data_IF_311497737560
#
_entry.id   IF_311497737560
#
_cell.length_a   1.000
_cell.length_b   1.000
_cell.length_c   1.000
_cell.angle_alpha   90.00
_cell.angle_beta   90.00
_cell.angle_gamma   90.00
#
_symmetry.space_group_name_H-M   'P 1'
#
loop_
_entity.id
_entity.type
_entity.pdbx_description
1 polymer ?
#
# COMPACT_ATOMS: atom_id res chain seq x y z
N UNK A 1 35.89 17.94 -22.72
CA UNK A 1 35.98 17.00 -21.93
C UNK A 1 37.55 16.79 -21.30
N UNK A 2 37.89 18.12 -21.45
CA UNK A 2 39.62 18.50 -20.77
C UNK A 2 39.76 18.93 -19.59
N UNK A 3 39.01 19.25 -19.39
CA UNK A 3 39.05 20.21 -17.60
C UNK A 3 39.58 18.98 -16.47
N UNK A 4 38.82 17.97 -16.34
CA UNK A 4 38.78 16.80 -15.38
C UNK A 4 40.65 16.43 -15.39
N UNK A 5 41.07 16.19 -16.59
CA UNK A 5 42.52 15.37 -16.63
C UNK A 5 43.40 16.79 -16.26
N UNK A 6 43.22 17.87 -16.80
CA UNK A 6 43.95 19.74 -16.55
C UNK A 6 43.67 19.21 -14.75
N UNK A 7 42.70 19.29 -14.10
CA UNK A 7 42.50 19.51 -12.77
C UNK A 7 43.64 18.30 -12.06
N UNK A 8 43.47 17.47 -12.60
CA UNK A 8 43.88 16.23 -12.06
C UNK A 8 45.25 15.98 -11.99
N UNK A 9 45.97 16.41 -13.07
CA UNK A 9 47.62 16.66 -12.91
C UNK A 9 47.99 18.00 -12.41
N UNK A 10 47.24 19.36 -12.62
CA UNK A 10 48.26 20.10 -12.35
C UNK A 10 47.62 20.12 -10.19
N UNK A 11 46.76 19.20 -10.22
CA UNK A 11 46.53 18.68 -8.77
C UNK A 11 47.23 17.92 -8.28
N UNK A 12 48.75 18.58 -8.38
CA UNK A 12 49.82 17.02 -7.40
C UNK A 12 50.10 17.08 -6.12
N UNK A 13 48.82 17.37 -5.30
CA UNK A 13 49.12 17.16 -3.79
C UNK A 13 47.66 16.34 -3.07
N UNK A 14 47.81 16.23 -2.33
CA UNK A 14 46.63 15.72 -1.61
C UNK A 14 45.29 16.58 -1.51
N UNK A 15 45.59 17.54 -2.32
CA UNK A 15 43.82 17.92 -2.32
C UNK A 15 42.55 17.24 -2.84
N UNK A 16 42.65 16.23 -3.86
CA UNK A 16 41.73 15.77 -4.77
C UNK A 16 41.14 14.37 -3.36
N UNK A 17 41.78 13.93 -2.77
CA UNK A 17 41.72 13.03 -2.06
C UNK A 17 40.76 13.66 -0.28
N UNK A 18 41.29 15.29 -0.21
CA UNK A 18 40.58 15.75 1.18
C UNK A 18 39.30 16.44 0.34
N UNK A 19 39.00 16.48 -0.86
CA UNK A 19 37.75 17.13 -1.11
C UNK A 19 36.93 16.22 -1.20
N UNK A 20 37.25 14.90 -1.62
CA UNK A 20 36.49 13.60 -1.56
C UNK A 20 36.11 13.51 -0.52
N UNK A 21 37.20 13.19 0.50
CA UNK A 21 36.83 12.70 1.71
C UNK A 21 35.52 13.67 2.89
N UNK A 22 35.95 15.30 2.15
CA UNK A 22 34.66 15.86 2.85
C UNK A 22 33.63 16.06 2.09
N UNK A 23 33.47 15.31 0.75
CA UNK A 23 32.17 15.11 0.44
C UNK A 23 31.37 13.54 0.83
N UNK A 24 32.09 12.94 0.81
CA UNK A 24 31.80 11.91 1.79
C UNK A 24 31.63 12.31 3.50
N UNK A 25 32.12 12.84 4.01
CA UNK A 25 32.00 13.27 5.04
C UNK A 25 30.44 14.21 5.07
N UNK A 26 30.14 15.26 4.51
CA UNK A 26 29.37 15.59 4.27
C UNK A 26 27.47 14.87 3.74
N UNK A 27 28.07 14.09 2.68
CA UNK A 27 26.89 12.84 2.52
C UNK A 27 26.69 12.49 3.82
N UNK A 28 27.29 11.84 4.08
CA UNK A 28 27.31 10.86 5.04
C UNK A 28 26.82 11.65 6.75
N UNK A 29 26.60 12.91 6.97
CA UNK A 29 26.77 13.60 8.07
C UNK A 29 24.79 13.78 7.55
N UNK A 30 24.62 14.39 6.28
CA UNK A 30 23.00 14.56 6.04
C UNK A 30 22.23 13.46 5.92
N UNK A 31 22.84 12.70 5.92
CA UNK A 31 21.80 11.05 5.58
C UNK A 31 21.95 10.32 6.93
N UNK A 32 23.10 10.43 8.14
CA UNK A 32 22.66 10.46 9.63
C UNK A 32 21.73 11.19 10.04
N UNK A 33 22.07 12.49 9.86
CA UNK A 33 21.11 13.54 10.33
C UNK A 33 19.61 13.29 9.73
N UNK A 34 19.68 13.18 9.08
CA UNK A 34 18.25 12.27 8.19
C UNK A 34 17.43 11.26 8.77
N UNK A 35 17.78 10.43 9.13
CA UNK A 35 18.21 9.48 9.75
C UNK A 35 17.73 9.65 11.44
N UNK A 36 18.26 10.08 11.69
CA UNK A 36 17.94 10.71 13.41
C UNK A 36 17.17 11.77 13.41
N UNK A 37 16.57 12.20 12.21
CA UNK A 37 15.34 13.27 12.50
C UNK A 37 13.91 12.35 11.63
N UNK A 38 14.02 11.51 11.48
CA UNK A 38 13.30 10.39 10.70
C UNK A 38 12.75 9.16 12.29
N UNK A 39 14.08 9.24 12.93
CA UNK A 39 13.55 8.43 14.18
C UNK A 39 13.11 8.86 15.45
N UNK A 40 13.58 10.56 15.75
CA UNK A 40 13.11 11.43 17.24
C UNK A 40 11.83 11.79 16.47
N UNK A 41 10.93 11.61 15.68
CA UNK A 41 9.88 12.26 15.12
C UNK A 41 8.57 11.10 14.09
N UNK A 42 7.97 10.43 14.97
CA UNK A 42 7.04 9.94 14.95
C UNK A 42 5.78 10.63 13.56
N UNK A 43 5.87 12.42 13.70
CA UNK A 43 5.01 12.60 12.30
C UNK A 43 6.18 12.84 11.48
N UNK A 44 7.54 13.33 11.28
CA UNK A 44 8.26 13.26 10.23
C UNK A 44 8.25 12.02 10.12
N UNK A 45 8.25 10.93 10.55
CA UNK A 45 8.28 9.60 9.64
C UNK A 45 6.98 9.34 8.79
N UNK A 46 5.41 9.73 9.40
CA UNK A 46 4.16 9.68 9.33
C UNK A 46 4.32 10.15 7.46
N UNK A 47 5.12 11.53 7.89
CA UNK A 47 5.04 12.05 6.31
C UNK A 47 5.74 12.04 5.39
N UNK A 48 7.03 11.71 6.02
CA UNK A 48 7.82 10.98 4.33
C UNK A 48 7.76 9.84 4.21
N UNK A 49 7.17 8.69 4.86
CA UNK A 49 6.75 7.52 4.25
C UNK A 49 5.52 7.96 3.93
N UNK A 50 4.48 8.33 3.96
CA UNK A 50 3.18 8.56 4.06
C UNK A 50 2.21 7.72 4.64
N UNK A 51 1.09 7.65 4.58
CA UNK A 51 -0.13 6.48 5.41
C UNK A 51 -0.79 6.28 4.06
N UNK A 52 -1.33 4.23 3.86
CA UNK A 52 -1.63 3.74 3.22
C UNK A 52 -3.35 4.26 3.13
N UNK A 53 -3.93 4.10 2.04
CA UNK A 53 -5.26 4.28 2.29
C UNK A 53 -6.49 3.66 1.20
N UNK A 54 -7.15 3.13 2.42
CA UNK A 54 -8.56 2.48 1.64
C UNK A 54 -9.09 3.20 0.68
N UNK A 55 -9.38 2.64 -0.62
CA UNK A 55 -9.95 3.05 -1.46
C UNK A 55 -11.40 2.43 -2.16
N UNK A 56 -10.86 1.22 -1.74
CA UNK A 56 -12.28 0.15 -1.65
C UNK A 56 -12.61 -0.52 -0.90
N UNK A 57 -13.59 -0.64 -0.02
CA UNK A 57 -14.05 -1.61 1.16
C UNK A 57 -15.29 -2.62 0.71
N UNK A 58 -15.36 -4.32 0.97
CA UNK A 58 -16.28 -4.83 0.42
C UNK A 58 -17.11 -4.58 -0.81
N UNK A 59 -16.17 -4.23 -2.03
CA UNK A 59 -16.84 -3.71 -2.91
C UNK A 59 -17.39 -2.28 -3.31
N UNK A 60 -17.40 -1.84 -2.03
CA UNK A 60 -17.56 -0.17 -1.86
C UNK A 60 -16.59 0.72 -2.35
N UNK A 61 -16.71 1.84 -2.77
CA UNK A 61 -16.08 3.06 -3.09
C UNK A 61 -15.68 3.38 -2.03
N UNK A 62 -15.03 4.12 -1.07
CA UNK A 62 -14.70 5.18 0.23
C UNK A 62 -14.90 6.31 -0.51
N UNK A 63 -15.44 7.01 -1.37
CA UNK A 63 -15.85 8.43 -1.54
C UNK A 63 -15.06 9.38 -0.91
N UNK A 64 -14.84 9.50 0.56
CA UNK A 64 -14.27 10.25 1.30
C UNK A 64 -12.56 9.97 1.08
N UNK A 65 -12.10 9.14 1.31
CA UNK A 65 -10.58 8.55 1.37
C UNK A 65 -10.19 9.37 -0.47
N UNK A 66 -10.97 8.92 -1.82
CA UNK A 66 -10.99 9.42 -2.53
C UNK A 66 -10.71 10.80 -3.12
N UNK A 67 -11.63 11.40 -2.34
CA UNK A 67 -11.26 13.12 -2.28
C UNK A 67 -10.08 13.43 -1.50
N UNK A 68 -9.62 12.45 -0.58
CA UNK A 68 -8.50 13.16 0.39
C UNK A 68 -6.90 12.77 -0.47
N UNK A 69 -7.49 11.41 -1.56
CA UNK A 69 -5.67 10.95 -2.06
C UNK A 69 -5.76 11.79 -3.16
N UNK A 70 -7.32 12.51 -3.89
CA UNK A 70 -7.06 13.23 -5.59
C UNK A 70 -7.40 11.90 -6.57
N UNK A 71 -7.36 11.23 -5.84
CA UNK A 71 -8.03 10.04 -6.82
C UNK A 71 -9.84 9.87 -7.57
N UNK A 72 -9.40 10.09 -8.63
CA UNK A 72 -11.08 10.12 -9.34
C UNK A 72 -11.26 8.40 -9.47
N UNK A 73 -12.62 8.26 -9.78
CA UNK A 73 -13.61 7.12 -10.07
C UNK A 73 -12.41 5.95 -11.44
N UNK A 74 -12.24 6.75 -12.31
CA UNK A 74 -11.57 6.55 -13.61
C UNK A 74 -10.07 5.84 -13.51
N UNK A 75 -9.55 6.93 -12.64
CA UNK A 75 -7.87 6.69 -12.30
C UNK A 75 -8.22 5.25 -11.71
N UNK A 76 -9.12 5.04 -10.51
CA UNK A 76 -9.19 3.85 -9.59
C UNK A 76 -9.74 3.26 -10.23
N UNK A 77 -10.36 2.73 -10.94
CA UNK A 77 -10.68 1.68 -12.42
C UNK A 77 -9.23 1.30 -12.80
N UNK A 78 -9.01 2.40 -13.69
CA UNK A 78 -7.63 1.78 -14.03
C UNK A 78 -6.19 1.25 -13.67
N UNK A 79 -6.53 1.41 -12.14
CA UNK A 79 -5.08 1.24 -11.48
C UNK A 79 -5.80 -0.26 -10.93
N UNK A 80 -7.23 -0.80 -10.81
CA UNK A 80 -7.62 -2.06 -10.51
C UNK A 80 -8.13 -3.23 -11.59
N UNK A 81 -7.53 -2.49 -12.93
CA UNK A 81 -7.42 -2.91 -14.30
C UNK A 81 -6.21 -3.85 -14.90
N UNK A 82 -5.59 -2.71 -14.43
CA UNK A 82 -3.52 -2.95 -14.12
C UNK A 82 -3.28 -4.21 -13.09
N UNK A 83 -3.92 -4.52 -12.25
CA UNK A 83 -4.12 -5.43 -11.01
C UNK A 83 -4.66 -5.95 -11.89
N UNK A 84 -5.22 -6.73 -12.90
CA UNK A 84 -6.36 -7.53 -13.16
C UNK A 84 -8.00 -7.94 -12.65
N UNK A 85 -8.24 -6.43 -12.14
CA UNK A 85 -9.82 -6.76 -11.76
C UNK A 85 -10.77 -5.57 -12.72
N UNK A 86 -11.00 -6.14 -13.13
CA UNK A 86 -12.14 -5.24 -14.18
C UNK A 86 -13.14 -4.86 -13.24
N UNK A 87 -13.73 -5.71 -12.00
CA UNK A 87 -14.95 -5.77 -11.59
C UNK A 87 -14.59 -5.37 -10.00
N UNK A 88 -14.74 -3.81 -9.77
CA UNK A 88 -14.32 -3.56 -7.94
C UNK A 88 -15.17 -4.54 -7.38
N UNK A 89 -16.61 -4.99 -7.65
CA UNK A 89 -17.39 -5.62 -6.30
C UNK A 89 -17.17 -6.57 -6.44
N UNK A 90 -15.65 -7.77 -6.96
CA UNK A 90 -14.83 -8.54 -6.49
C UNK A 90 -14.15 -8.50 -5.53
N UNK A 91 -13.88 -7.13 -5.05
CA UNK A 91 -12.36 -6.90 -4.06
C UNK A 91 -13.19 -6.56 -2.98
N UNK A 92 -12.21 -6.97 -1.68
CA UNK A 92 -12.68 -6.93 -0.53
C UNK A 92 -11.70 -5.44 -0.06
N UNK A 93 -10.89 -5.37 -0.21
CA UNK A 93 -9.61 -4.21 0.11
C UNK A 93 -9.36 -3.55 -1.33
N UNK A 94 -9.08 -2.36 -1.79
CA UNK A 94 -8.21 -1.99 -2.57
C UNK A 94 -7.65 -0.74 -2.04
N UNK A 95 -6.04 -0.42 -1.74
CA UNK A 95 -5.66 0.14 -0.59
C UNK A 95 -4.49 1.10 -1.70
N UNK A 96 -4.25 2.18 -1.39
CA UNK A 96 -3.11 3.31 -1.96
C UNK A 96 -1.75 2.97 -1.29
N UNK A 97 -1.02 2.62 -1.83
CA UNK A 97 0.50 2.58 -1.09
C UNK A 97 0.73 4.08 -1.27
N UNK A 98 1.64 4.50 -0.25
CA UNK A 98 2.30 5.72 -0.14
C UNK A 98 3.45 6.15 -1.93
N UNK A 99 3.34 4.85 -2.27
CA UNK A 99 4.40 4.59 -3.27
C UNK A 99 3.95 5.16 -4.78
N UNK A 100 2.23 5.11 -4.21
CA UNK A 100 1.69 5.34 -5.35
C UNK A 100 0.68 4.69 -6.52
N UNK A 101 1.19 2.83 -5.53
CA UNK A 101 0.78 1.55 -6.27
C UNK A 101 -0.37 1.32 -5.64
N UNK A 102 -1.05 0.23 -6.02
CA UNK A 102 -2.38 -0.04 -5.30
C UNK A 102 -2.25 -1.74 -5.60
N UNK A 103 -2.57 -1.42 -4.01
CA UNK A 103 -2.53 -3.34 -3.49
C UNK A 103 -3.88 -3.89 -3.09
N UNK A 104 -4.62 -4.75 -4.36
CA UNK A 104 -5.99 -5.38 -3.75
C UNK A 104 -5.55 -6.77 -3.22
N UNK A 105 -6.94 -6.56 -2.39
CA UNK A 105 -7.42 -8.01 -2.11
C UNK A 105 -8.71 -8.56 -2.58
N UNK A 106 -8.59 -10.12 -3.47
CA UNK A 106 -10.57 -10.13 -3.52
C UNK A 106 -10.81 -10.27 -2.67
N UNK A 107 -12.35 -10.70 -2.86
CA UNK A 107 -13.17 -11.45 -2.17
C UNK A 107 -12.72 -12.62 -1.73
N UNK A 108 -12.71 -13.43 -0.55
CA UNK A 108 -12.74 -14.92 -0.81
C UNK A 108 -14.55 -15.66 -0.69
N UNK A 109 -14.45 -16.40 -2.21
CA UNK A 109 -15.39 -16.91 -2.65
C UNK A 109 -16.61 -17.81 -1.07
N UNK A 110 -15.73 -17.90 0.04
CA UNK A 110 -16.01 -18.56 0.94
C UNK A 110 -16.59 -18.25 1.84
N UNK A 111 -17.65 -16.83 2.00
CA UNK A 111 -18.34 -16.94 2.80
C UNK A 111 -19.88 -16.26 2.44
N UNK A 112 -20.19 -17.87 1.12
CA UNK A 112 -21.46 -17.34 1.41
C UNK A 112 -22.04 -19.28 1.04
N UNK A 113 -21.53 -19.82 1.70
CA UNK A 113 -22.19 -21.58 2.18
C UNK A 113 -21.88 -21.94 3.63
N UNK A 114 -22.51 -21.24 4.58
CA UNK A 114 -23.01 -21.53 6.20
C UNK A 114 -24.02 -21.56 5.71
N UNK A 115 -24.68 -22.84 5.16
CA UNK A 115 -25.88 -23.19 5.42
C UNK A 115 -25.99 -23.55 7.12
N UNK A 116 -26.99 -21.76 7.30
CA UNK A 116 -27.44 -22.25 8.97
C UNK A 116 -29.51 -22.74 8.70
N UNK A 117 -29.00 -23.78 8.05
CA UNK A 117 -30.21 -24.84 8.40
C UNK A 117 -29.88 -25.60 9.31
N UNK A 118 -30.30 -25.38 10.68
CA UNK A 118 -30.47 -25.85 11.72
C UNK A 118 -31.85 -27.14 11.20
N UNK A 119 -30.70 -28.63 10.51
CA UNK A 119 -32.12 -29.35 10.56
C UNK A 119 -32.35 -29.73 12.15
N UNK A 120 -33.51 -29.56 12.15
CA UNK A 120 -34.26 -29.17 13.35
C UNK A 120 -34.68 -30.98 13.44
N UNK A 121 -34.26 -31.87 14.04
CA UNK A 121 -35.05 -33.29 14.06
C UNK A 121 -36.09 -33.80 13.92
N UNK A 122 -36.59 -32.43 14.95
CA UNK A 122 -38.16 -32.58 15.46
C UNK A 122 -39.37 -32.30 14.52
N UNK A 123 -38.89 -31.72 13.66
CA UNK A 123 -39.73 -31.30 12.46
C UNK A 123 -40.28 -32.38 11.70
N UNK A 124 -39.62 -33.30 11.59
CA UNK A 124 -39.90 -34.55 10.85
C UNK A 124 -40.52 -35.80 11.13
N UNK A 125 -40.10 -35.87 13.15
CA UNK A 125 -41.12 -36.56 13.59
C UNK A 125 -43.07 -36.52 14.18
N UNK A 126 -42.80 -35.31 13.79
CA UNK A 126 -44.72 -34.25 13.89
C UNK A 126 -45.68 -34.52 12.65
N UNK A 127 -44.47 -34.91 11.49
CA UNK A 127 -45.16 -35.04 10.27
C UNK A 127 -46.30 -37.14 10.61
N UNK A 128 -44.74 -37.58 10.77
CA UNK A 128 -45.37 -39.24 11.08
C UNK A 128 -46.16 -39.73 12.30
N UNK A 129 -46.60 -38.90 13.37
CA UNK A 129 -47.45 -38.47 14.15
C UNK A 129 -48.83 -38.18 14.10
N UNK A 130 -48.93 -37.93 12.20
CA UNK A 130 -50.60 -37.06 12.58
C UNK A 130 -51.15 -37.82 10.80
N UNK A 131 -50.34 -39.20 10.75
CA UNK A 131 -51.11 -39.82 10.21
C UNK A 131 -51.69 -41.24 10.52
N UNK A 132 -51.75 -41.24 12.09
CA UNK A 132 -52.53 -42.45 12.70
C UNK A 132 -53.40 -42.32 13.45
N UNK A 133 -54.09 -40.81 13.33
CA UNK A 133 -55.78 -40.76 13.81
C UNK A 133 -57.00 -40.93 12.61
#
# INVERSE_FOLDING_TARGET
>A
MGNIAANMITAGGWQPLITGAVQLFFFSAVTIAAAYLSLKSRRFRKIATGEPIVLVHRGQYILKHMKRSKIDLDLLQQMLREQGYFDYRKVEYAILEPTGSLSVLPKSDREDKVDVTPSNPEAEQRQQTNHIK
#
